data_IF_814760826034
#
_entry.id   IF_814760826034
#
_cell.length_a   1.000
_cell.length_b   1.000
_cell.length_c   1.000
_cell.angle_alpha   90.00
_cell.angle_beta   90.00
_cell.angle_gamma   90.00
#
_symmetry.space_group_name_H-M   'P 1'
#
loop_
_entity.id
_entity.type
_entity.pdbx_description
1 polymer ?
#
# COMPACT_ATOMS: atom_id res chain seq x y z
N UNK A 1 -3.91 -8.63 20.47
CA UNK A 1 -2.86 -8.31 21.33
C UNK A 1 -0.97 -8.89 20.82
N UNK A 2 -1.26 -8.23 19.24
CA UNK A 2 0.13 -8.64 18.38
C UNK A 2 0.78 -7.35 18.16
N UNK A 3 0.27 -6.72 17.92
CA UNK A 3 0.84 -4.87 18.02
C UNK A 3 1.70 -4.46 18.51
N UNK A 4 1.85 -4.62 19.77
CA UNK A 4 2.63 -4.62 21.12
C UNK A 4 4.14 -5.52 21.14
N UNK A 5 3.93 -6.24 20.74
CA UNK A 5 5.11 -7.34 20.64
C UNK A 5 6.14 -6.86 19.30
N UNK A 6 5.75 -6.39 17.99
CA UNK A 6 6.34 -5.97 17.09
C UNK A 6 6.94 -4.94 17.46
N UNK A 7 6.11 -3.92 18.01
CA UNK A 7 6.86 -2.50 18.46
C UNK A 7 7.54 -2.66 19.42
N UNK A 8 8.04 -3.78 20.59
CA UNK A 8 8.70 -3.79 21.61
C UNK A 8 10.04 -4.40 20.69
N UNK A 9 10.38 -4.99 19.39
CA UNK A 9 10.86 -5.24 18.78
C UNK A 9 11.83 -4.08 17.76
N UNK A 10 11.18 -2.85 17.54
CA UNK A 10 11.55 -2.06 17.03
C UNK A 10 11.73 -0.90 17.72
N UNK A 11 11.96 -0.91 18.85
CA UNK A 11 11.84 0.38 20.35
C UNK A 11 13.55 -0.05 20.12
N UNK A 12 14.20 -0.72 20.03
CA UNK A 12 15.62 -0.96 20.71
C UNK A 12 16.46 -0.33 19.38
N UNK A 13 16.09 -0.43 18.28
CA UNK A 13 17.48 0.12 17.20
C UNK A 13 17.27 2.07 16.72
N UNK A 14 17.60 2.35 17.51
CA UNK A 14 16.98 4.53 17.26
C UNK A 14 18.71 4.62 16.52
N UNK A 15 19.17 4.46 15.19
CA UNK A 15 19.35 4.46 14.39
C UNK A 15 18.46 4.80 13.18
N UNK A 16 18.39 6.05 13.01
CA UNK A 16 17.70 7.07 11.89
C UNK A 16 17.72 5.73 11.03
N UNK A 17 16.42 5.32 10.83
CA UNK A 17 15.94 4.02 10.13
C UNK A 17 16.13 4.76 8.46
N UNK A 18 17.18 4.29 7.79
CA UNK A 18 17.40 4.95 6.22
C UNK A 18 16.06 4.83 5.41
N UNK A 19 15.87 5.67 4.26
CA UNK A 19 14.95 6.08 3.15
C UNK A 19 13.94 4.42 2.64
N UNK A 20 15.18 3.63 2.79
CA UNK A 20 14.74 2.53 2.16
C UNK A 20 13.99 1.84 3.54
N UNK A 21 14.05 1.37 4.49
CA UNK A 21 13.83 0.96 5.69
C UNK A 21 12.21 1.77 6.11
N UNK A 22 12.41 3.36 6.23
CA UNK A 22 10.96 3.91 6.57
C UNK A 22 9.93 3.50 5.21
N UNK A 23 10.39 3.47 3.92
CA UNK A 23 9.57 3.19 2.62
C UNK A 23 8.87 1.45 3.24
N UNK A 24 9.83 0.53 3.27
CA UNK A 24 9.60 -1.19 3.89
C UNK A 24 8.28 -1.25 4.24
N UNK A 25 8.76 -0.50 5.64
CA UNK A 25 7.66 -0.25 7.00
C UNK A 25 6.51 0.02 6.06
N UNK A 26 6.70 0.89 5.87
CA UNK A 26 5.48 2.41 5.12
C UNK A 26 4.53 0.96 4.44
N UNK A 27 5.01 0.82 3.56
CA UNK A 27 4.55 -0.52 2.41
C UNK A 27 4.07 -1.77 2.99
N UNK A 28 5.42 -2.25 3.89
CA UNK A 28 4.39 -3.68 5.10
C UNK A 28 3.33 -3.71 5.78
N UNK A 29 2.82 -1.98 5.97
CA UNK A 29 2.28 -1.62 6.92
C UNK A 29 0.66 -1.37 6.02
N UNK A 30 0.68 -0.96 4.87
CA UNK A 30 -0.11 -0.78 4.24
C UNK A 30 -0.64 -2.56 3.42
N UNK A 31 0.35 -3.39 2.90
CA UNK A 31 -0.09 -4.64 2.57
C UNK A 31 -1.16 -5.34 3.61
N UNK A 32 -0.15 -5.08 5.19
CA UNK A 32 -1.34 -5.53 6.15
C UNK A 32 -2.50 -5.12 6.46
N UNK A 33 -2.92 -4.00 6.34
CA UNK A 33 -4.44 -3.12 6.35
C UNK A 33 -5.24 -3.78 5.14
N UNK A 34 -4.65 -4.03 4.09
CA UNK A 34 -5.26 -4.10 2.83
C UNK A 34 -5.46 -5.80 2.74
N UNK A 35 -4.64 -6.55 3.64
CA UNK A 35 -4.81 -7.52 3.68
C UNK A 35 -5.38 -7.83 4.95
N UNK A 36 -6.42 -7.87 5.40
CA UNK A 36 -6.74 -8.40 7.37
C UNK A 36 -6.92 -10.17 7.48
N UNK A 37 -6.57 -10.86 6.65
CA UNK A 37 -6.75 -12.52 6.27
C UNK A 37 -5.14 -13.10 5.67
N UNK A 38 -4.30 -13.07 5.92
CA UNK A 38 -3.15 -13.26 5.59
C UNK A 38 -3.07 -14.28 7.22
N UNK A 39 -2.96 -15.83 6.76
CA UNK A 39 -2.36 -17.09 8.10
C UNK A 39 -0.61 -16.85 8.16
N UNK A 40 -0.12 -15.69 8.77
CA UNK A 40 1.38 -15.70 9.00
C UNK A 40 2.47 -15.54 7.69
N UNK A 41 3.66 -14.55 8.04
CA UNK A 41 4.23 -13.86 7.67
C UNK A 41 5.17 -14.77 6.02
N UNK A 42 4.02 -16.04 5.45
CA UNK A 42 5.04 -16.25 4.41
C UNK A 42 4.14 -16.02 3.19
N UNK A 43 2.50 -16.07 3.69
CA UNK A 43 1.70 -15.91 2.48
C UNK A 43 1.12 -14.54 2.02
N UNK A 44 2.11 -13.80 2.49
CA UNK A 44 1.78 -11.89 2.04
C UNK A 44 1.17 -12.24 0.88
N UNK A 45 2.42 -12.23 -0.01
CA UNK A 45 2.23 -12.35 -1.43
C UNK A 45 1.57 -13.23 -2.21
N UNK A 46 1.04 -13.97 -1.75
CA UNK A 46 0.14 -15.32 -1.91
C UNK A 46 -1.02 -14.49 -2.01
N UNK A 47 -1.59 -14.06 -0.69
CA UNK A 47 -2.87 -13.29 -0.37
C UNK A 47 -2.79 -12.24 -1.56
N UNK A 48 -1.77 -11.43 -1.60
CA UNK A 48 -1.46 -9.98 -2.32
C UNK A 48 -2.51 -10.69 -4.01
N UNK A 49 -1.25 -11.56 -4.47
CA UNK A 49 -2.01 -11.72 -5.95
C UNK A 49 -3.16 -12.52 -6.10
N UNK A 50 -3.75 -13.27 -5.15
CA UNK A 50 -5.17 -13.62 -5.14
C UNK A 50 -6.34 -12.88 -4.93
N UNK A 51 -5.67 -11.08 -4.25
CA UNK A 51 -6.78 -10.36 -4.27
C UNK A 51 -6.44 -9.64 -5.07
N UNK A 52 -5.36 -9.76 -6.05
CA UNK A 52 -5.25 -8.71 -7.49
C UNK A 52 -6.34 -9.90 -8.38
N UNK A 53 -6.06 -11.28 -8.53
CA UNK A 53 -6.71 -11.90 -9.12
C UNK A 53 -8.80 -11.57 -9.23
N UNK A 54 -8.83 -11.59 -7.88
CA UNK A 54 -10.43 -11.04 -7.54
C UNK A 54 -10.66 -9.88 -8.32
N UNK A 55 -9.95 -8.75 -7.84
CA UNK A 55 -10.16 -7.71 -8.40
C UNK A 55 -9.93 -7.66 -10.32
N UNK A 56 -8.96 -8.31 -10.98
CA UNK A 56 -9.16 -8.45 -11.99
C UNK A 56 -10.75 -9.30 -12.70
N UNK A 57 -10.95 -9.89 -12.11
CA UNK A 57 -12.03 -11.00 -12.52
C UNK A 57 -13.42 -9.48 -11.82
N UNK A 58 -13.37 -9.20 -11.34
CA UNK A 58 -14.25 -8.43 -10.69
C UNK A 58 -14.39 -7.11 -12.22
N UNK A 59 -13.16 -6.99 -12.11
CA UNK A 59 -12.91 -5.07 -13.47
C UNK A 59 -13.59 -6.36 -14.55
N UNK A 60 -13.48 -7.48 -14.95
CA UNK A 60 -14.05 -8.13 -15.87
C UNK A 60 -15.42 -8.19 -16.08
N UNK A 61 -15.93 -8.69 -14.96
CA UNK A 61 -17.67 -8.65 -14.74
C UNK A 61 -18.02 -7.06 -15.04
N UNK A 62 -17.90 -6.26 -14.40
CA UNK A 62 -17.82 -4.71 -14.57
C UNK A 62 -17.94 -4.33 -16.22
N UNK A 63 -17.02 -4.59 -16.37
CA UNK A 63 -16.90 -4.19 -17.83
C UNK A 63 -17.55 -4.93 -19.01
N UNK A 64 -18.37 -6.22 -18.92
CA UNK A 64 -19.02 -6.74 -19.73
C UNK A 64 -20.65 -6.03 -19.55
N UNK A 65 -20.60 -5.32 -18.41
CA UNK A 65 -21.78 -4.94 -17.78
C UNK A 65 -22.37 -3.71 -18.30
N UNK A 66 -21.08 -2.79 -18.95
CA UNK A 66 -21.05 -1.42 -19.49
C UNK A 66 -22.10 -1.23 -20.31
N UNK A 67 -23.18 -0.26 -19.85
CA UNK A 67 -23.92 0.51 -21.07
C UNK A 67 -24.10 1.53 -20.71
N UNK A 68 -23.79 2.83 -21.81
CA UNK A 68 -24.23 4.28 -21.37
C UNK A 68 -25.60 4.44 -21.27
N UNK A 69 -26.53 4.21 -22.05
CA UNK A 69 -27.84 4.35 -22.05
C UNK A 69 -28.83 3.79 -20.71
N UNK A 70 -28.30 3.20 -19.61
CA UNK A 70 -28.62 3.25 -18.62
C UNK A 70 -27.83 3.74 -17.49
N UNK A 71 -28.51 4.11 -16.16
CA UNK A 71 -27.96 4.37 -15.10
C UNK A 71 -27.03 3.53 -14.24
N UNK A 72 -27.43 2.06 -14.66
CA UNK A 72 -27.23 1.05 -13.76
C UNK A 72 -25.91 0.59 -14.83
N UNK A 73 -25.46 0.74 -16.45
CA UNK A 73 -24.70 0.74 -16.68
C UNK A 73 -23.31 1.50 -16.73
N UNK A 74 -23.87 3.00 -16.32
CA UNK A 74 -23.19 3.96 -15.93
C UNK A 74 -22.44 3.31 -14.90
N UNK A 75 -23.07 2.98 -13.91
CA UNK A 75 -22.32 2.27 -12.65
C UNK A 75 -21.51 1.16 -12.60
N UNK A 76 -21.82 0.21 -13.63
CA UNK A 76 -20.77 -0.27 -13.91
C UNK A 76 -19.49 0.27 -14.66
N UNK A 77 -19.59 1.18 -15.43
CA UNK A 77 -18.41 2.30 -15.96
C UNK A 77 -17.55 2.67 -14.39
N UNK A 78 -18.33 3.55 -13.71
CA UNK A 78 -17.38 4.21 -12.23
C UNK A 78 -16.94 2.84 -11.82
N UNK A 79 -17.69 1.64 -11.27
CA UNK A 79 -17.33 0.45 -11.20
C UNK A 79 -15.97 -0.17 -10.82
N UNK A 80 -15.97 -0.60 -12.48
CA UNK A 80 -14.86 -0.89 -13.58
C UNK A 80 -13.64 0.27 -13.52
N UNK A 81 -13.71 1.37 -13.03
CA UNK A 81 -13.02 2.46 -13.35
C UNK A 81 -12.07 2.37 -12.23
N UNK A 82 -12.89 2.16 -11.16
CA UNK A 82 -12.62 2.06 -9.21
C UNK A 82 -12.15 0.81 -9.07
N UNK A 83 -12.18 0.07 -9.99
CA UNK A 83 -11.35 -1.84 -9.62
C UNK A 83 -10.30 -1.59 -10.18
N UNK A 84 -10.13 -0.94 -11.57
CA UNK A 84 -8.93 -0.93 -12.17
C UNK A 84 -7.82 -0.12 -11.20
N UNK A 85 -8.16 0.68 -11.22
CA UNK A 85 -7.00 1.81 -10.32
C UNK A 85 -6.94 0.62 -9.13
N UNK A 86 -7.87 0.25 -7.95
CA UNK A 86 -7.16 -0.63 -6.69
C UNK A 86 -6.75 -1.40 -7.23
N UNK A 87 -6.87 -2.23 -8.59
CA UNK A 87 -6.12 -3.26 -9.01
C UNK A 87 -4.35 -2.98 -9.25
N UNK A 88 -4.00 -2.02 -9.92
CA UNK A 88 -2.74 -1.03 -10.10
C UNK A 88 -2.38 -0.65 -9.06
N UNK A 89 -3.07 0.03 -8.10
CA UNK A 89 -2.25 0.78 -6.98
C UNK A 89 -1.86 -0.79 -6.03
N UNK A 90 -2.35 -1.98 -5.94
CA UNK A 90 -1.97 -2.90 -5.53
C UNK A 90 -1.09 -4.22 -5.96
N UNK A 91 -0.98 -3.69 -7.56
CA UNK A 91 -0.01 -4.32 -7.96
C UNK A 91 1.22 -3.43 -8.51
N UNK A 92 1.10 -2.59 -7.82
CA UNK A 92 2.28 -1.52 -7.86
C UNK A 92 3.15 -1.84 -6.24
N UNK A 93 1.92 -1.72 -5.35
CA UNK A 93 2.63 -2.29 -3.64
C UNK A 93 2.75 -3.43 -3.79
N UNK A 94 2.71 -4.48 -4.73
CA UNK A 94 3.19 -6.25 -4.25
C UNK A 94 4.74 -5.78 -5.14
N UNK A 95 4.83 -5.28 -6.45
CA UNK A 95 5.82 -5.02 -7.22
C UNK A 95 6.63 -4.02 -5.87
N UNK A 96 6.63 -3.42 -5.13
CA UNK A 96 7.65 -2.43 -4.33
C UNK A 96 8.10 -3.21 -3.24
N UNK A 97 6.77 -4.03 -2.87
CA UNK A 97 6.72 -5.09 -1.75
C UNK A 97 8.22 -5.88 -2.19
N UNK A 98 8.53 -6.24 -2.54
CA UNK A 98 9.38 -7.65 -3.56
C UNK A 98 10.29 -6.59 -3.50
N UNK A 99 10.65 -5.26 -4.29
CA UNK A 99 12.03 -4.70 -4.75
C UNK A 99 12.43 -4.25 -3.21
N UNK A 100 11.67 -3.81 -2.42
CA UNK A 100 12.28 -3.68 -0.91
C UNK A 100 12.38 -4.57 -0.07
N UNK A 101 12.40 -5.73 -0.79
CA UNK A 101 12.93 -7.63 0.17
C UNK A 101 14.00 -8.01 -0.79
N UNK A 102 14.65 -6.90 -1.77
CA UNK A 102 15.72 -7.55 -2.07
C UNK A 102 17.05 -6.69 -1.79
N UNK A 103 17.49 -7.00 -1.08
CA UNK A 103 18.60 -6.20 -0.22
C UNK A 103 20.09 -5.48 -0.64
N UNK A 104 19.80 -6.84 -2.07
CA UNK A 104 21.43 -6.28 -3.19
C UNK A 104 20.97 -5.14 -3.38
N UNK A 105 20.04 -4.29 -3.93
CA UNK A 105 19.15 -3.66 -4.74
C UNK A 105 19.02 -2.12 -3.43
N UNK A 106 19.16 -2.15 -2.19
CA UNK A 106 19.40 -1.01 -1.16
C UNK A 106 19.62 -0.46 -1.32
N UNK A 107 21.36 0.17 -2.06
CA UNK A 107 21.83 1.33 -2.51
C UNK A 107 21.53 1.89 -3.53
N UNK A 108 20.82 1.20 -4.45
CA UNK A 108 20.15 1.92 -5.83
C UNK A 108 18.91 2.05 -5.41
N UNK A 109 18.24 1.58 -4.70
CA UNK A 109 17.12 2.56 -4.13
C UNK A 109 17.26 3.25 -3.25
N UNK A 110 18.04 3.27 -2.10
CA UNK A 110 18.42 4.48 -1.61
C UNK A 110 19.06 5.84 -2.33
N UNK A 111 19.74 5.76 -3.60
CA UNK A 111 19.99 6.42 -4.24
C UNK A 111 19.17 7.44 -4.96
N UNK A 112 17.87 6.41 -5.32
CA UNK A 112 16.48 6.28 -6.49
C UNK A 112 15.91 7.24 -5.12
N UNK A 113 15.52 6.66 -4.48
CA UNK A 113 14.93 7.32 -3.76
C UNK A 113 15.49 9.27 -2.72
N UNK A 114 16.81 9.17 -2.70
CA UNK A 114 17.06 10.51 -2.87
C UNK A 114 16.66 11.85 -3.31
N UNK A 115 15.69 11.86 -3.65
CA UNK A 115 15.25 12.62 -4.86
C UNK A 115 13.52 13.07 -4.03
N UNK A 116 13.59 11.86 -3.90
CA UNK A 116 12.09 12.28 -3.05
C UNK A 116 11.98 11.97 -1.25
N UNK A 117 13.51 12.57 -1.16
CA UNK A 117 13.67 12.01 0.13
C UNK A 117 12.82 12.61 1.26
N UNK A 118 12.75 14.63 1.39
CA UNK A 118 12.48 15.28 1.91
C UNK A 118 10.09 14.59 2.23
N UNK A 119 9.87 13.71 1.01
CA UNK A 119 8.40 13.57 0.51
C UNK A 119 8.22 12.55 1.40
N UNK A 120 9.34 11.23 1.41
CA UNK A 120 9.16 10.05 1.96
C UNK A 120 9.27 10.13 3.53
N UNK A 121 10.01 11.26 4.35
CA UNK A 121 10.35 11.79 5.72
C UNK A 121 8.97 12.25 5.98
N UNK A 122 8.52 13.18 5.52
CA UNK A 122 7.36 14.04 5.75
C UNK A 122 5.94 12.90 5.82
N UNK A 123 6.08 11.87 4.84
CA UNK A 123 4.87 10.54 4.76
C UNK A 123 5.32 9.77 5.91
N UNK A 124 6.38 9.61 6.15
CA UNK A 124 6.92 8.38 7.34
C UNK A 124 6.25 9.12 8.34
N UNK A 125 6.91 10.59 9.11
CA UNK A 125 6.43 11.33 10.54
C UNK A 125 4.67 11.13 9.79
N UNK A 126 4.30 11.57 9.73
CA UNK A 126 3.01 11.49 9.36
C UNK A 126 2.13 10.54 9.77
N UNK A 127 2.81 9.29 9.13
CA UNK A 127 2.49 7.91 9.26
C UNK A 127 2.33 7.68 10.85
N UNK A 128 3.65 7.81 11.24
CA UNK A 128 4.00 7.49 12.78
C UNK A 128 2.90 8.51 14.07
N UNK A 129 2.24 9.80 13.86
CA UNK A 129 1.97 10.50 14.34
C UNK A 129 0.32 10.03 14.67
N UNK A 130 0.15 9.48 13.35
CA UNK A 130 -1.37 9.33 13.03
C UNK A 130 -1.86 7.72 14.24
N UNK A 131 -0.34 6.96 14.14
CA UNK A 131 -0.62 5.76 14.67
C UNK A 131 -0.41 5.76 16.26
N UNK A 132 -0.04 7.13 16.74
CA UNK A 132 -0.12 7.63 18.02
C UNK A 132 -1.61 8.32 18.36
N UNK A 133 -2.71 8.75 17.63
CA UNK A 133 -3.51 9.12 17.59
C UNK A 133 -4.63 8.41 18.01
N UNK A 134 -5.63 8.57 18.27
CA UNK A 134 -6.93 7.96 18.62
C UNK A 134 -7.78 8.81 17.44
N UNK A 135 -8.18 8.07 16.31
CA UNK A 135 -8.91 8.65 15.14
C UNK A 135 -10.30 7.73 15.24
N UNK A 136 -11.60 8.50 14.71
CA UNK A 136 -12.57 7.79 14.12
C UNK A 136 -12.67 6.90 13.35
N UNK A 137 -12.91 6.02 13.23
CA UNK A 137 -12.41 4.86 12.10
C UNK A 137 -13.22 5.31 10.49
N UNK A 138 -14.13 6.25 10.60
CA UNK A 138 -14.52 6.87 9.33
C UNK A 138 -13.64 7.88 8.88
N UNK A 139 -12.89 8.35 10.05
CA UNK A 139 -11.26 9.56 9.14
C UNK A 139 -10.60 8.76 9.12
N UNK A 140 -10.31 7.40 9.67
CA UNK A 140 -8.76 6.67 9.63
C UNK A 140 -9.45 6.10 7.74
N UNK A 141 -10.61 5.63 7.20
CA UNK A 141 -10.57 5.27 5.88
C UNK A 141 -9.75 6.53 4.94
N UNK A 142 -10.38 7.71 4.82
CA UNK A 142 -10.28 8.65 4.41
C UNK A 142 -8.65 9.07 4.54
N UNK A 143 -7.65 9.00 5.58
CA UNK A 143 -6.16 9.22 5.85
C UNK A 143 -6.02 7.84 5.07
N UNK A 144 -6.07 6.97 5.03
CA UNK A 144 -5.12 5.56 4.16
C UNK A 144 -5.47 5.84 2.82
N UNK A 145 -6.67 6.43 2.41
CA UNK A 145 -6.86 6.97 1.09
C UNK A 145 -5.89 8.21 0.89
N UNK A 146 -5.79 8.86 1.50
CA UNK A 146 -4.79 10.11 1.42
C UNK A 146 -3.51 9.29 1.67
N UNK A 147 -2.91 8.90 2.64
CA UNK A 147 -1.45 8.09 2.25
C UNK A 147 -1.41 7.13 1.42
N UNK A 148 -2.28 6.76 0.93
CA UNK A 148 -2.09 6.05 -0.03
C UNK A 148 -1.97 6.55 -1.72
N UNK A 149 -2.73 8.22 -1.87
CA UNK A 149 -2.57 8.19 -3.20
C UNK A 149 -0.86 9.41 -2.86
N UNK A 150 -0.01 9.69 -1.85
CA UNK A 150 1.09 10.50 -1.47
C UNK A 150 2.19 9.40 -1.79
N UNK A 151 1.32 7.80 -1.57
CA UNK A 151 2.47 6.59 -1.30
C UNK A 151 2.66 6.44 -2.92
N UNK A 152 1.54 6.44 -3.42
CA UNK A 152 1.62 5.85 -5.40
C UNK A 152 2.28 6.09 -6.08
N UNK A 153 2.87 7.66 -5.96
CA UNK A 153 3.98 8.59 -7.33
C UNK A 153 5.66 7.85 -6.31
N UNK A 154 5.98 7.89 -5.29
CA UNK A 154 6.94 7.04 -4.41
C UNK A 154 7.18 6.26 -4.57
N UNK A 155 6.10 4.93 -4.75
CA UNK A 155 6.52 3.60 -5.22
C UNK A 155 6.55 3.80 -6.65
N UNK A 156 6.00 4.30 -7.36
CA UNK A 156 6.09 4.54 -9.57
C UNK A 156 7.99 4.69 -9.54
N UNK A 157 8.34 5.21 -8.31
CA UNK A 157 10.13 5.51 -8.87
C UNK A 157 11.24 3.90 -8.23
N UNK A 158 9.61 3.18 -8.12
CA UNK A 158 10.90 1.73 -7.72
C UNK A 158 10.83 0.96 -8.71
N UNK A 159 10.19 1.03 -9.93
CA UNK A 159 9.94 0.23 -11.39
C UNK A 159 10.80 1.07 -12.12
#
# INVERSE_FOLDING_TARGET
MFFQAILKKQIENDTKKDLYEQLQFTVVTLLNRELPTHYQGNHILYTANLRLAELKELALYHRKKIDMYTEVGQFHNEAYEMTIKLANQLELTIDSYIALHIDSDRDRINRRLGFMKDKIETVYEEFIEFNKQKVLPKLQESYWSALKKDLMPILAELR
#
